data_IF_085984533537
#
_entry.id   IF_085984533537
#
_cell.length_a   1.000
_cell.length_b   1.000
_cell.length_c   1.000
_cell.angle_alpha   90.00
_cell.angle_beta   90.00
_cell.angle_gamma   90.00
#
_symmetry.space_group_name_H-M   'P 1'
#
loop_
_entity.id
_entity.type
_entity.pdbx_description
1 polymer ?
#
# COMPACT_ATOMS: atom_id res chain seq x y z
N UNK A 1 -52.39 15.22 -34.07
CA UNK A 1 -51.17 16.18 -33.31
C UNK A 1 -51.43 15.89 -32.26
N UNK A 2 -52.39 15.64 -31.30
CA UNK A 2 -52.62 15.30 -29.96
C UNK A 2 -51.60 13.95 -30.02
N UNK A 3 -52.02 13.14 -30.35
CA UNK A 3 -51.16 11.29 -29.99
C UNK A 3 -49.92 11.70 -29.97
N UNK A 4 -49.37 12.46 -31.33
CA UNK A 4 -47.98 12.29 -31.33
C UNK A 4 -46.91 13.21 -30.04
N UNK A 5 -47.58 14.27 -29.67
CA UNK A 5 -47.26 14.71 -28.49
C UNK A 5 -47.37 14.17 -27.00
N UNK A 6 -48.08 13.28 -27.11
CA UNK A 6 -48.40 12.14 -25.98
C UNK A 6 -47.43 11.26 -25.96
N UNK A 7 -46.69 10.62 -27.25
CA UNK A 7 -45.60 9.46 -27.31
C UNK A 7 -44.11 10.47 -27.14
N UNK A 8 -44.36 11.59 -27.62
CA UNK A 8 -43.09 12.65 -27.32
C UNK A 8 -42.87 12.73 -26.08
N UNK A 9 -43.75 13.23 -24.89
CA UNK A 9 -44.02 13.28 -23.62
C UNK A 9 -43.21 11.87 -22.50
N UNK A 10 -43.55 10.87 -23.19
CA UNK A 10 -43.24 9.39 -22.52
C UNK A 10 -42.01 9.16 -22.83
N UNK A 11 -41.74 9.32 -23.76
CA UNK A 11 -39.77 8.90 -24.30
C UNK A 11 -38.57 9.87 -23.75
N UNK A 12 -39.32 10.89 -22.91
CA UNK A 12 -38.04 11.79 -22.28
C UNK A 12 -38.74 11.27 -20.71
N UNK A 13 -39.34 10.73 -20.19
CA UNK A 13 -39.13 9.75 -18.53
C UNK A 13 -38.39 8.95 -18.77
N UNK A 14 -37.90 8.09 -19.67
CA UNK A 14 -36.94 7.02 -19.20
C UNK A 14 -35.31 7.50 -19.41
N UNK A 15 -35.26 8.58 -19.63
CA UNK A 15 -33.78 8.91 -19.17
C UNK A 15 -33.27 9.29 -18.51
N UNK A 16 -33.77 9.31 -16.90
CA UNK A 16 -33.43 9.08 -15.60
C UNK A 16 -32.42 7.77 -15.20
N UNK A 17 -31.41 7.97 -16.27
CA UNK A 17 -30.27 7.17 -15.46
C UNK A 17 -29.73 7.12 -14.34
N UNK A 18 -29.86 6.09 -13.51
CA UNK A 18 -29.65 6.25 -11.70
C UNK A 18 -28.27 6.42 -12.03
N UNK A 19 -27.64 7.38 -11.65
CA UNK A 19 -26.05 7.80 -11.30
C UNK A 19 -25.73 6.95 -9.87
N UNK A 20 -25.32 5.42 -10.47
CA UNK A 20 -25.01 4.58 -9.53
C UNK A 20 -23.63 5.36 -8.71
N UNK A 21 -24.30 6.12 -8.01
CA UNK A 21 -23.31 6.44 -6.21
C UNK A 21 -22.43 5.57 -5.73
N UNK A 22 -21.15 5.02 -6.35
CA UNK A 22 -20.20 4.45 -5.37
C UNK A 22 -20.14 5.05 -4.43
N UNK A 23 -19.97 3.75 -3.30
CA UNK A 23 -19.66 3.99 -1.88
C UNK A 23 -18.32 3.61 -1.73
N UNK A 24 -18.23 4.44 -1.16
CA UNK A 24 -16.40 4.76 -0.30
C UNK A 24 -16.20 4.70 0.59
N UNK A 25 -17.04 3.76 1.55
CA UNK A 25 -16.82 3.70 2.66
C UNK A 25 -15.35 2.35 2.87
N UNK A 26 -14.83 1.89 4.14
CA UNK A 26 -14.06 1.54 4.13
C UNK A 26 -14.69 -0.65 4.42
N UNK A 27 -14.17 -1.48 3.16
CA UNK A 27 -14.58 -3.01 3.95
C UNK A 27 -14.04 -3.36 4.68
N UNK A 28 -14.56 -4.66 5.16
CA UNK A 28 -13.92 -5.42 6.11
C UNK A 28 -12.85 -6.70 5.20
N UNK A 29 -11.71 -6.75 5.92
CA UNK A 29 -10.55 -7.65 5.39
C UNK A 29 -11.10 -8.95 5.50
N UNK A 30 -11.14 -10.23 4.75
CA UNK A 30 -11.54 -11.09 4.33
C UNK A 30 -9.85 -12.10 4.92
N UNK A 31 -9.36 -11.89 6.20
CA UNK A 31 -7.98 -12.37 6.20
C UNK A 31 -7.45 -13.77 5.90
N UNK A 32 -8.73 -14.99 5.42
CA UNK A 32 -8.55 -16.30 4.66
C UNK A 32 -8.57 -16.06 3.20
N UNK A 33 -8.95 -14.68 2.77
CA UNK A 33 -8.76 -14.31 0.86
C UNK A 33 -7.93 -13.54 0.64
N UNK A 34 -8.15 -12.43 1.05
CA UNK A 34 -8.09 -10.99 0.38
C UNK A 34 -6.62 -11.13 0.70
N UNK A 35 -5.65 -10.79 -0.53
CA UNK A 35 -3.97 -10.98 -0.58
C UNK A 35 -3.65 -9.49 -0.85
N UNK A 36 -2.72 -9.05 -0.90
CA UNK A 36 -1.85 -8.04 -1.50
C UNK A 36 -2.12 -7.85 -2.84
N UNK A 37 -2.41 -6.85 -3.75
CA UNK A 37 -2.39 -6.35 -4.74
C UNK A 37 -1.00 -6.91 -6.14
N UNK A 38 0.09 -5.99 -5.07
CA UNK A 38 1.90 -6.41 -5.24
C UNK A 38 2.35 -7.27 -5.12
N UNK A 39 2.64 -7.86 -3.59
CA UNK A 39 3.30 -8.60 -3.11
C UNK A 39 2.42 -10.29 -3.47
N UNK A 40 1.32 -10.31 -3.01
CA UNK A 40 0.69 -11.25 -3.11
C UNK A 40 0.44 -12.03 -2.36
N UNK A 41 0.91 -11.45 -0.99
CA UNK A 41 0.91 -12.26 0.30
C UNK A 41 -0.72 -11.87 1.02
N UNK A 42 -1.02 -12.85 1.72
CA UNK A 42 -1.72 -12.69 2.41
C UNK A 42 -1.75 -11.37 3.80
N UNK A 43 -3.00 -11.07 3.83
CA UNK A 43 -3.33 -9.44 4.61
C UNK A 43 -3.29 -10.09 6.28
N UNK A 44 -2.44 -10.29 7.04
CA UNK A 44 -2.40 -10.33 7.99
C UNK A 44 -2.55 -9.32 9.24
N UNK A 45 -2.02 -7.92 9.21
CA UNK A 45 -2.20 -7.34 10.28
C UNK A 45 -3.03 -5.90 9.73
N UNK A 46 -3.96 -5.67 10.45
CA UNK A 46 -5.09 -5.04 10.15
C UNK A 46 -4.39 -3.10 10.53
N UNK A 47 -3.61 -3.20 11.51
CA UNK A 47 -2.87 -1.93 11.44
C UNK A 47 -1.75 -1.34 10.44
N UNK A 48 -2.12 -1.82 9.54
CA UNK A 48 -1.09 -1.65 8.46
C UNK A 48 -1.60 -1.66 6.91
N UNK A 49 -2.55 -2.55 6.94
CA UNK A 49 -3.12 -3.10 5.58
C UNK A 49 -3.84 -1.44 5.09
N UNK A 50 -4.10 -1.74 3.56
CA UNK A 50 -4.57 -0.50 3.32
C UNK A 50 -6.08 -1.25 2.14
N UNK A 51 -6.49 -0.35 2.30
CA UNK A 51 -8.02 -0.59 0.88
C UNK A 51 -7.98 0.83 -0.28
N UNK A 52 -7.56 0.74 -1.39
CA UNK A 52 -7.83 1.79 -2.60
C UNK A 52 -9.70 1.14 -3.21
N UNK A 53 -10.23 1.97 -3.10
CA UNK A 53 -11.53 2.07 -3.98
C UNK A 53 -11.64 3.13 -4.88
N UNK A 54 -11.86 2.31 -6.02
CA UNK A 54 -11.91 3.16 -7.33
C UNK A 54 -13.21 3.55 -7.63
N UNK A 55 -13.25 4.76 -8.66
CA UNK A 55 -14.49 4.85 -9.00
C UNK A 55 -15.76 3.94 -9.64
N UNK A 56 -15.02 3.22 -9.94
CA UNK A 56 -16.29 1.96 -10.31
C UNK A 56 -16.75 1.19 -8.96
N UNK A 57 -15.91 1.34 -7.92
CA UNK A 57 -16.40 0.24 -6.62
C UNK A 57 -15.51 -0.80 -6.68
N UNK A 58 -14.75 -0.89 -7.37
CA UNK A 58 -13.86 -2.13 -7.44
C UNK A 58 -12.32 -1.80 -6.32
N UNK A 59 -12.05 -2.76 -5.39
CA UNK A 59 -10.59 -2.63 -4.63
C UNK A 59 -9.76 -3.07 -4.71
N UNK A 60 -8.09 -2.30 -4.57
CA UNK A 60 -7.07 -3.06 -4.45
C UNK A 60 -6.69 -3.19 -3.01
N UNK A 61 -6.23 -3.95 -2.35
CA UNK A 61 -6.15 -4.25 -1.15
C UNK A 61 -4.32 -4.21 -1.30
N UNK A 62 -3.48 -3.74 -0.04
CA UNK A 62 -2.25 -3.73 0.01
C UNK A 62 -1.92 -4.28 1.28
N UNK A 63 -0.58 -4.93 1.78
CA UNK A 63 -0.38 -5.32 2.86
C UNK A 63 0.66 -4.24 3.63
N UNK A 64 1.08 -3.18 3.23
CA UNK A 64 1.74 -1.99 3.74
C UNK A 64 1.72 -1.01 2.51
N UNK A 65 1.98 -0.19 3.50
CA UNK A 65 1.69 1.54 2.40
C UNK A 65 3.02 1.21 1.10
N UNK A 66 4.10 0.66 1.87
CA UNK A 66 5.58 0.68 0.42
C UNK A 66 4.50 -0.38 -0.38
N UNK A 67 3.83 -1.33 -0.81
CA UNK A 67 2.87 -1.84 -1.84
C UNK A 67 2.31 -0.82 -2.71
N UNK A 68 1.29 -0.11 -1.97
CA UNK A 68 0.63 1.19 -2.16
C UNK A 68 2.02 1.59 -3.21
N UNK A 69 2.76 2.35 -2.51
CA UNK A 69 3.80 3.25 -3.36
C UNK A 69 4.58 2.87 -4.65
N UNK A 70 4.77 1.38 -4.50
CA UNK A 70 5.19 0.58 -5.38
C UNK A 70 4.18 0.39 -6.97
N UNK A 71 2.69 0.29 -6.43
CA UNK A 71 1.61 0.24 -7.91
C UNK A 71 1.60 1.35 -8.19
N UNK A 72 1.55 2.81 -7.27
CA UNK A 72 1.28 3.84 -7.50
C UNK A 72 2.89 4.64 -8.70
N UNK A 73 4.08 4.15 -8.65
CA UNK A 73 5.26 4.26 -9.06
C UNK A 73 5.45 3.32 -10.24
N UNK A 74 5.37 1.72 -10.13
CA UNK A 74 5.62 1.17 -11.09
C UNK A 74 4.24 0.07 -11.25
N UNK A 75 3.28 0.47 -11.33
CA UNK A 75 2.14 -0.25 -11.88
C UNK A 75 1.30 0.29 -12.39
N UNK A 76 -0.12 -0.19 -12.73
CA UNK A 76 -1.60 0.66 -13.02
C UNK A 76 -1.87 1.76 -12.34
N UNK A 77 -1.82 2.15 -11.06
CA UNK A 77 -2.73 2.64 -10.15
C UNK A 77 -3.15 3.87 -10.60
N UNK A 78 -2.68 4.36 -11.24
CA UNK A 78 -2.64 6.10 -11.90
C UNK A 78 -4.12 5.77 -12.99
N UNK A 79 -3.91 5.22 -13.22
CA UNK A 79 -4.69 4.05 -14.50
C UNK A 79 -6.31 3.70 -13.77
N UNK A 80 -5.68 2.46 -12.86
CA UNK A 80 -6.95 1.73 -12.31
C UNK A 80 -8.12 2.51 -11.02
N UNK A 81 -6.98 3.86 -10.86
CA UNK A 81 -7.99 4.64 -9.74
C UNK A 81 -9.09 5.27 -9.92
N UNK A 82 -9.15 5.58 -11.44
CA UNK A 82 -9.75 6.92 -12.39
C UNK A 82 -9.79 7.86 -11.56
N UNK A 83 -10.82 9.16 -12.27
CA UNK A 83 -11.13 10.56 -11.67
C UNK A 83 -11.28 10.64 -9.98
N UNK A 84 -12.15 9.48 -9.44
CA UNK A 84 -12.62 9.75 -8.02
C UNK A 84 -12.51 8.46 -7.28
N UNK A 85 -11.08 8.16 -6.26
CA UNK A 85 -11.21 7.12 -5.32
C UNK A 85 -10.80 7.45 -3.96
N UNK A 86 -10.83 6.50 -3.27
CA UNK A 86 -10.57 6.80 -1.79
C UNK A 86 -9.28 5.75 -1.00
N UNK A 87 -8.90 5.48 -0.29
CA UNK A 87 -7.60 5.03 0.11
C UNK A 87 -8.07 5.08 1.85
N UNK A 88 -7.69 3.91 2.42
CA UNK A 88 -7.99 4.06 3.14
C UNK A 88 -6.90 3.11 4.35
N UNK A 89 -6.30 3.21 5.54
CA UNK A 89 -5.38 2.42 5.69
C UNK A 89 -5.69 2.30 7.39
N UNK A 90 -5.40 1.10 7.78
CA UNK A 90 -5.16 0.79 9.54
C UNK A 90 -4.51 1.62 10.09
N UNK A 91 -5.30 2.43 11.40
CA UNK A 91 -4.36 3.28 12.25
C UNK A 91 -3.16 2.22 13.24
N UNK A 92 -2.16 2.38 13.03
CA UNK A 92 -1.34 1.45 13.78
C UNK A 92 -1.29 1.25 14.86
N UNK A 93 -2.32 1.98 15.72
CA UNK A 93 -2.35 1.81 17.48
C UNK A 93 -3.60 1.00 17.49
N UNK A 94 -4.89 1.67 16.45
CA UNK A 94 -5.96 0.93 16.71
C UNK A 94 -6.65 -0.48 16.09
N UNK A 95 -5.73 -0.45 14.83
CA UNK A 95 -6.38 -1.65 13.86
C UNK A 95 -8.15 -0.65 13.36
N UNK A 96 -8.21 0.00 12.95
CA UNK A 96 -9.47 1.07 12.54
C UNK A 96 -9.25 1.75 11.63
N UNK A 97 -9.54 1.87 10.11
CA UNK A 97 -9.74 2.51 9.31
C UNK A 97 -10.02 3.95 9.13
N UNK A 98 -8.49 4.85 8.90
CA UNK A 98 -8.46 5.93 8.59
C UNK A 98 -8.12 6.44 7.28
N UNK A 99 -8.57 7.58 6.90
CA UNK A 99 -8.28 8.34 5.62
C UNK A 99 -6.82 8.41 5.62
N UNK A 100 -5.91 7.41 4.20
CA UNK A 100 -4.60 7.32 4.39
C UNK A 100 -4.49 8.53 3.70
N UNK A 101 -4.88 9.45 2.87
CA UNK A 101 -4.22 10.84 2.19
C UNK A 101 -4.55 11.85 3.26
N UNK A 102 -5.39 11.70 4.95
CA UNK A 102 -5.90 12.62 5.67
C UNK A 102 -4.93 12.30 6.80
N UNK A 103 -3.97 11.29 7.13
CA UNK A 103 -3.28 10.71 8.36
C UNK A 103 -2.11 10.89 8.07
N UNK A 104 -1.62 11.13 9.32
CA UNK A 104 0.00 11.52 9.87
C UNK A 104 0.47 9.84 9.84
N UNK A 105 1.95 9.87 9.49
CA UNK A 105 2.66 8.97 9.66
C UNK A 105 4.09 9.05 10.56
N UNK A 106 3.90 7.77 11.49
CA UNK A 106 5.66 7.88 11.86
C UNK A 106 6.37 6.77 11.26
N UNK A 107 7.66 6.84 11.33
CA UNK A 107 8.60 6.24 10.77
C UNK A 107 8.93 4.83 12.26
N UNK A 108 9.61 3.65 12.00
CA UNK A 108 10.19 3.31 13.10
C UNK A 108 9.53 2.00 13.17
N UNK A 109 7.91 1.90 12.50
CA UNK A 109 6.88 0.48 13.25
C UNK A 109 7.77 -0.70 12.19
N UNK A 110 7.57 -2.12 12.95
CA UNK A 110 7.64 -3.29 12.42
C UNK A 110 6.07 -3.69 11.48
N UNK A 111 6.94 -3.11 9.75
CA UNK A 111 4.93 -3.57 8.88
C UNK A 111 5.86 -4.83 8.48
N UNK A 112 4.44 -5.24 7.80
CA UNK A 112 4.44 -6.74 7.43
C UNK A 112 5.71 -6.43 5.98
N UNK A 113 5.98 -5.19 5.09
CA UNK A 113 6.55 -5.57 3.80
C UNK A 113 8.30 -4.88 4.74
N UNK A 114 8.09 -4.54 5.78
CA UNK A 114 9.52 -3.73 6.32
C UNK A 114 10.19 -2.18 5.92
N UNK A 115 8.63 -1.24 5.36
CA UNK A 115 8.68 -0.56 4.95
C UNK A 115 8.69 0.66 6.15
N UNK A 116 8.19 0.35 7.08
CA UNK A 116 8.84 0.86 8.68
C UNK A 116 7.74 2.70 8.99
N UNK A 117 6.62 2.42 8.34
CA UNK A 117 5.45 3.46 8.09
C UNK A 117 4.50 2.92 8.97
N UNK A 118 4.20 3.35 10.01
CA UNK A 118 2.62 3.59 10.75
C UNK A 118 1.75 4.95 11.01
N UNK A 119 0.36 4.55 10.38
CA UNK A 119 -0.67 5.48 10.30
C UNK A 119 -1.02 5.67 11.34
N UNK A 120 -1.81 7.19 11.78
CA UNK A 120 -2.14 7.49 12.85
C UNK A 120 -2.67 8.87 12.30
N UNK A 121 -4.65 8.68 13.05
CA UNK A 121 -5.41 10.29 12.98
C UNK A 121 -4.68 11.48 13.17
N UNK A 122 -4.00 11.38 14.49
CA UNK A 122 -3.74 13.31 14.65
C UNK A 122 -1.39 13.08 14.29
N UNK A 123 -1.13 14.09 13.89
CA UNK A 123 -0.63 14.63 14.30
C UNK A 123 0.59 14.69 15.51
N UNK A 124 1.91 14.11 15.34
CA UNK A 124 2.52 14.07 16.86
C UNK A 124 4.43 14.37 16.43
N UNK A 125 5.06 14.81 17.61
CA UNK A 125 6.44 14.75 17.10
C UNK A 125 7.01 13.51 16.54
N UNK A 126 6.10 12.37 16.82
CA UNK A 126 6.81 11.06 15.73
C UNK A 126 6.03 10.22 15.38
N UNK A 127 4.80 11.27 15.04
CA UNK A 127 3.62 11.06 13.60
C UNK A 127 4.26 12.52 12.56
N UNK A 128 4.86 12.75 12.25
CA UNK A 128 5.23 14.42 11.50
C UNK A 128 5.18 14.30 10.02
N UNK A 129 5.25 12.79 9.60
CA UNK A 129 4.80 13.02 7.94
C UNK A 129 3.18 13.05 7.18
N UNK A 130 3.23 13.45 6.14
CA UNK A 130 1.68 13.27 5.09
C UNK A 130 2.14 12.17 4.34
N UNK A 131 0.97 11.78 4.30
CA UNK A 131 0.96 11.10 2.97
C UNK A 131 2.14 11.12 1.72
N UNK A 132 2.06 11.95 0.83
CA UNK A 132 2.56 12.80 0.15
C UNK A 132 4.24 12.36 0.83
N UNK A 133 4.36 13.47 1.23
CA UNK A 133 5.94 12.71 1.95
C UNK A 133 6.37 11.62 2.25
N UNK A 134 5.68 10.41 2.72
CA UNK A 134 5.76 9.11 2.70
C UNK A 134 6.01 8.21 1.45
N UNK A 135 5.44 8.51 0.77
CA UNK A 135 5.47 7.93 -0.29
C UNK A 135 6.62 8.23 -1.21
N UNK A 136 6.73 9.19 -0.88
CA UNK A 136 8.34 10.14 -1.76
C UNK A 136 9.62 9.65 -0.76
N UNK A 137 9.43 9.29 0.45
CA UNK A 137 10.74 8.91 1.31
C UNK A 137 10.50 7.33 0.79
N UNK A 138 9.62 6.52 0.57
CA UNK A 138 9.85 5.45 0.47
C UNK A 138 10.50 5.02 -1.11
N UNK A 139 10.49 5.76 -2.38
CA UNK A 139 10.58 6.16 -3.33
C UNK A 139 11.98 6.60 -3.40
N UNK A 140 12.94 7.16 -2.40
CA UNK A 140 14.02 7.73 -1.78
C UNK A 140 14.96 6.73 -1.15
N UNK A 141 14.01 5.32 -1.30
CA UNK A 141 14.78 4.15 -0.36
C UNK A 141 14.67 4.47 1.58
N UNK A 142 14.06 5.35 1.80
CA UNK A 142 13.97 6.11 3.68
C UNK A 142 12.97 4.93 4.21
N UNK A 143 13.58 3.25 4.21
CA UNK A 143 12.60 2.66 4.81
C UNK A 143 13.40 1.26 5.50
N UNK A 144 12.95 0.97 6.69
CA UNK A 144 13.51 0.05 7.77
C UNK A 144 14.17 -0.85 6.65
N UNK A 145 13.60 -1.82 5.76
CA UNK A 145 14.30 -2.66 5.30
C UNK A 145 15.46 -2.52 4.25
N UNK A 146 15.20 -0.70 3.85
CA UNK A 146 16.67 -0.80 3.18
C UNK A 146 17.50 -0.51 4.51
N UNK A 147 17.33 0.57 5.66
CA UNK A 147 18.36 0.75 6.73
C UNK A 147 19.27 -1.13 7.11
N UNK A 148 18.15 -2.04 7.48
CA UNK A 148 18.54 -3.04 7.69
C UNK A 148 19.74 -3.79 6.14
N UNK A 149 18.96 -3.97 5.30
CA UNK A 149 20.16 -4.44 4.39
C UNK A 149 21.71 -3.57 4.52
N UNK A 150 22.07 -2.59 4.44
CA UNK A 150 22.83 -1.56 4.51
C UNK A 150 23.46 -2.12 5.91
N UNK A 151 23.08 -2.12 7.33
CA UNK A 151 23.83 -2.47 8.28
C UNK A 151 24.11 -3.72 7.77
N UNK A 152 23.24 -5.10 7.30
CA UNK A 152 23.82 -6.04 7.09
C UNK A 152 25.45 -5.93 6.20
N UNK A 153 25.25 -5.21 4.91
CA UNK A 153 26.39 -5.15 3.88
C UNK A 153 27.44 -4.87 4.56
N UNK A 154 27.28 -3.95 5.81
CA UNK A 154 28.57 -3.59 6.44
C UNK A 154 29.06 -4.07 7.36
N UNK A 155 28.43 -5.32 8.15
CA UNK A 155 28.39 -5.80 9.29
C UNK A 155 29.10 -7.18 8.21
N UNK A 156 28.98 -7.45 6.94
CA UNK A 156 29.56 -8.50 6.26
C UNK A 156 30.92 -7.96 5.80
N UNK A 157 31.05 -6.58 5.03
CA UNK A 157 32.33 -6.63 4.47
C UNK A 157 33.42 -6.10 6.02
N UNK A 158 32.98 -5.77 7.11
CA UNK A 158 34.17 -5.81 8.48
C UNK A 158 34.53 -6.75 8.47
N UNK A 159 34.32 -8.29 8.28
CA UNK A 159 34.89 -9.72 8.58
C UNK A 159 35.43 -9.84 7.50
N UNK A 160 35.62 -9.83 6.09
CA UNK A 160 36.28 -9.97 5.53
C UNK A 160 37.99 -9.29 5.33
N UNK A 161 38.36 -8.32 6.45
CA UNK A 161 39.50 -7.94 7.24
C UNK A 161 40.57 -9.09 7.95
N UNK A 162 39.43 -10.11 8.80
CA UNK A 162 39.74 -10.66 10.00
C UNK A 162 40.62 -12.06 9.93
N UNK A 163 39.98 -12.70 8.93
CA UNK A 163 40.22 -14.28 8.29
C UNK A 163 41.49 -14.40 7.42
N UNK A 164 42.48 -13.98 8.02
CA UNK A 164 43.53 -14.73 7.54
C UNK A 164 43.11 -16.28 6.50
N UNK A 165 43.50 -16.33 5.56
CA UNK A 165 43.18 -17.21 4.56
C UNK A 165 43.80 -18.85 5.18
N UNK A 166 42.64 -19.42 5.01
CA UNK A 166 42.12 -21.23 5.10
C UNK A 166 43.34 -21.38 3.48
N UNK A 167 44.80 -21.28 3.98
CA UNK A 167 45.38 -22.38 3.07
C UNK A 167 45.11 -23.22 3.15
N UNK A 168 44.21 -24.29 2.23
CA UNK A 168 44.32 -26.03 1.76
C UNK A 168 45.73 -26.32 1.49
N UNK A 169 45.77 -26.54 2.70
CA UNK A 169 47.24 -27.89 2.37
C UNK A 169 47.23 -28.95 0.92
N UNK A 170 48.05 -29.12 0.01
CA UNK A 170 47.91 -29.60 -0.83
C UNK A 170 47.62 -31.10 -0.38
N UNK A 171 47.29 -31.67 -0.81
CA UNK A 171 47.15 -33.47 -0.63
C UNK A 171 46.33 -33.95 -0.23
N UNK A 172 44.85 -33.42 -0.05
CA UNK A 172 43.98 -34.36 0.39
C UNK A 172 42.01 -33.61 0.17
N UNK A 173 42.47 -34.04 -1.62
CA UNK A 173 41.16 -33.60 -1.86
C UNK A 173 41.18 -34.84 -3.01
N UNK A 174 40.64 -36.33 -3.09
CA UNK A 174 40.53 -37.34 -3.75
C UNK A 174 40.49 -38.26 -3.09
N UNK A 175 39.29 -38.80 -2.48
CA UNK A 175 38.63 -40.52 -2.82
C UNK A 175 37.18 -40.54 -2.56
#
# INVERSE_FOLDING_TARGET
>A
MKKIVLFLGFTLFILNSCKHEVDFSPRPINFDRDVCYVCKMGLDNPKYNLQAINENGNIRWYDDIGCLAEDIRDGDFNQWKGKKYKIWIGDANTGKWIDAEKAWYRFGDDTPMGYGYGAVKEKTDKAKYDFKTVLQRIDEGKTKRADFIKKKKMSMSGKDGENGGMKCAPGKCGQ
#
